data_IF_552757697366
#
_entry.id   IF_552757697366
#
_cell.length_a   1.000
_cell.length_b   1.000
_cell.length_c   1.000
_cell.angle_alpha   90.00
_cell.angle_beta   90.00
_cell.angle_gamma   90.00
#
_symmetry.space_group_name_H-M   'P 1'
#
loop_
_entity.id
_entity.type
_entity.pdbx_description
1 polymer ?
#
# COMPACT_ATOMS: atom_id res chain seq x y z
N UNK A 1 -32.69 -23.16 12.18
CA UNK A 1 -32.88 -21.99 11.13
C UNK A 1 -32.94 -20.46 11.01
N UNK A 2 -33.31 -20.00 12.43
CA UNK A 2 -32.83 -18.79 13.02
C UNK A 2 -31.47 -18.39 13.25
N UNK A 3 -30.59 -19.10 13.81
CA UNK A 3 -29.46 -19.65 14.01
C UNK A 3 -28.65 -19.17 12.70
N UNK A 4 -29.03 -19.92 11.26
CA UNK A 4 -28.07 -19.72 10.01
C UNK A 4 -28.45 -17.95 9.60
N UNK A 5 -29.41 -17.76 9.73
CA UNK A 5 -29.53 -16.26 9.56
C UNK A 5 -29.04 -15.50 10.23
N UNK A 6 -29.23 -14.93 11.22
CA UNK A 6 -27.83 -14.89 12.14
C UNK A 6 -26.43 -15.05 12.13
N UNK A 7 -26.12 -16.18 11.71
CA UNK A 7 -24.23 -16.28 11.68
C UNK A 7 -24.02 -15.59 10.54
N UNK A 8 -25.07 -16.07 9.06
CA UNK A 8 -25.09 -15.18 8.01
C UNK A 8 -24.97 -13.67 8.07
N UNK A 9 -25.76 -12.99 8.64
CA UNK A 9 -25.73 -11.50 8.85
C UNK A 9 -24.35 -11.36 9.71
N UNK A 10 -23.88 -11.81 10.84
CA UNK A 10 -22.85 -11.77 11.84
C UNK A 10 -21.91 -11.86 10.78
N UNK A 11 -21.52 -12.86 9.54
CA UNK A 11 -20.10 -12.87 8.29
C UNK A 11 -20.19 -11.79 7.64
N UNK A 12 -21.70 -11.48 7.39
CA UNK A 12 -21.54 -10.38 6.24
C UNK A 12 -21.23 -8.95 6.80
N UNK A 13 -21.59 -8.71 8.51
CA UNK A 13 -21.51 -7.84 8.99
C UNK A 13 -19.63 -7.46 9.17
N UNK A 14 -19.45 -8.33 9.90
CA UNK A 14 -17.96 -8.61 10.02
C UNK A 14 -16.95 -8.64 8.61
N UNK A 15 -17.77 -8.61 7.56
CA UNK A 15 -17.11 -8.34 6.14
C UNK A 15 -16.57 -7.15 5.86
N UNK A 16 -18.27 -5.95 6.61
CA UNK A 16 -18.04 -4.55 6.42
C UNK A 16 -17.00 -4.00 7.11
N UNK A 17 -16.64 -4.77 8.32
CA UNK A 17 -16.21 -4.04 9.10
C UNK A 17 -14.15 -3.85 8.91
N UNK A 18 -14.03 -4.74 8.34
CA UNK A 18 -12.55 -5.01 8.43
C UNK A 18 -11.65 -3.27 8.16
N UNK A 19 -10.86 -3.28 9.39
CA UNK A 19 -9.83 -2.07 9.56
C UNK A 19 -9.18 -1.43 8.47
N UNK A 20 -8.74 -0.37 8.47
CA UNK A 20 -7.85 -0.04 7.35
C UNK A 20 -7.02 -0.79 7.05
N UNK A 21 -6.27 -1.68 8.27
CA UNK A 21 -5.24 -2.11 8.17
C UNK A 21 -5.20 -3.77 7.74
N UNK A 22 -6.36 -4.27 7.89
CA UNK A 22 -6.74 -5.20 7.56
C UNK A 22 -7.04 -5.26 6.07
N UNK A 23 -7.62 -4.33 5.68
CA UNK A 23 -8.06 -4.05 3.93
C UNK A 23 -6.36 -4.05 3.62
N UNK A 24 -5.11 -3.09 4.05
CA UNK A 24 -3.89 -3.22 3.85
C UNK A 24 -3.46 -4.48 3.07
N UNK A 25 -3.39 -5.21 4.28
CA UNK A 25 -3.03 -6.78 4.60
C UNK A 25 -3.21 -7.53 3.75
N UNK A 26 -4.50 -7.64 3.65
CA UNK A 26 -4.87 -8.46 2.48
C UNK A 26 -5.08 -8.01 0.91
N UNK A 27 -5.02 -6.87 0.55
CA UNK A 27 -4.97 -6.40 -0.64
C UNK A 27 -3.01 -6.00 -0.97
N UNK A 28 -2.12 -5.98 0.02
CA UNK A 28 -0.78 -6.10 -0.32
C UNK A 28 -0.56 -6.95 -0.44
N UNK A 29 -0.98 -8.74 0.14
CA UNK A 29 -0.96 -9.69 -0.10
C UNK A 29 -1.25 -10.43 -1.36
N UNK A 30 -2.30 -10.23 -1.89
CA UNK A 30 -2.87 -10.40 -3.18
C UNK A 30 -1.93 -9.91 -4.15
N UNK A 31 -1.71 -8.32 -4.38
CA UNK A 31 -0.68 -7.80 -5.32
C UNK A 31 0.26 -8.00 -4.74
N UNK A 32 0.74 -8.22 -4.37
CA UNK A 32 2.70 -8.35 -4.41
C UNK A 32 2.69 -9.91 -4.89
N UNK A 33 1.89 -10.57 -4.43
CA UNK A 33 2.08 -12.49 -4.35
C UNK A 33 2.03 -12.28 -6.07
N UNK A 34 1.10 -11.34 -6.83
CA UNK A 34 0.67 -11.56 -8.07
C UNK A 34 1.95 -10.76 -8.68
N UNK A 35 2.22 -9.77 -8.46
CA UNK A 35 3.28 -9.32 -9.50
C UNK A 35 4.79 -10.39 -9.36
N UNK A 36 5.01 -11.04 -8.18
CA UNK A 36 6.32 -11.69 -8.03
C UNK A 36 6.11 -12.31 -9.31
N UNK A 37 4.86 -13.16 -9.40
CA UNK A 37 4.64 -13.96 -10.23
C UNK A 37 4.96 -13.96 -11.45
N UNK A 38 4.20 -12.44 -11.70
CA UNK A 38 4.19 -11.90 -13.17
C UNK A 38 5.98 -11.21 -13.49
N UNK A 39 6.51 -10.88 -12.34
CA UNK A 39 8.57 -11.15 -12.43
C UNK A 39 8.97 -12.18 -12.98
N UNK A 40 8.64 -13.43 -12.03
CA UNK A 40 9.38 -14.72 -12.78
C UNK A 40 8.67 -15.13 -14.12
N UNK A 41 7.90 -14.96 -14.52
CA UNK A 41 7.57 -15.01 -15.43
C UNK A 41 8.25 -14.20 -16.89
N UNK A 42 8.22 -13.06 -16.65
CA UNK A 42 9.44 -12.55 -17.51
C UNK A 42 11.01 -13.02 -17.24
N UNK A 43 11.38 -13.37 -16.25
CA UNK A 43 12.34 -14.30 -16.21
C UNK A 43 12.75 -15.50 -16.84
N UNK A 44 11.65 -16.27 -17.10
CA UNK A 44 11.31 -17.04 -17.84
C UNK A 44 11.34 -16.94 -19.36
N UNK A 45 11.97 -15.41 -19.71
CA UNK A 45 11.82 -15.22 -21.19
C UNK A 45 13.44 -15.57 -21.47
N UNK A 46 14.28 -15.57 -20.44
CA UNK A 46 15.86 -14.93 -20.41
C UNK A 46 15.96 -16.69 -21.02
N UNK A 47 15.40 -17.92 -21.43
CA UNK A 47 15.84 -18.68 -22.24
C UNK A 47 15.96 -18.58 -23.52
N UNK A 48 17.16 -18.65 -24.05
CA UNK A 48 17.58 -18.80 -25.00
C UNK A 48 17.40 -19.69 -26.23
N UNK A 49 16.62 -21.38 -25.63
CA UNK A 49 16.16 -22.17 -26.20
C UNK A 49 15.10 -22.24 -27.17
N UNK A 50 14.26 -21.14 -26.65
CA UNK A 50 12.99 -20.55 -26.86
C UNK A 50 12.98 -19.20 -27.41
N UNK A 51 13.43 -18.65 -27.10
CA UNK A 51 13.54 -17.09 -27.12
C UNK A 51 14.92 -16.16 -27.63
N UNK A 52 14.53 -15.25 -28.56
CA UNK A 52 15.92 -14.70 -28.96
C UNK A 52 15.48 -13.37 -28.68
N UNK A 53 16.21 -12.76 -27.64
CA UNK A 53 16.71 -11.42 -27.30
C UNK A 53 18.20 -11.11 -27.47
N UNK A 54 18.49 -9.48 -27.14
CA UNK A 54 19.60 -9.09 -27.08
C UNK A 54 19.65 -8.54 -25.47
N UNK A 55 21.19 -8.47 -25.18
CA UNK A 55 21.50 -7.34 -24.03
C UNK A 55 21.10 -6.13 -24.51
N UNK A 56 20.37 -5.37 -25.12
CA UNK A 56 19.52 -4.17 -24.86
C UNK A 56 18.76 -4.22 -24.68
N UNK A 57 17.31 -5.49 -25.11
CA UNK A 57 16.23 -5.59 -24.79
C UNK A 57 16.28 -6.36 -23.22
N UNK A 58 16.67 -6.97 -22.71
CA UNK A 58 17.26 -7.38 -21.50
C UNK A 58 17.35 -6.42 -20.42
N UNK A 59 18.35 -5.30 -20.75
CA UNK A 59 18.48 -3.86 -20.07
C UNK A 59 17.05 -2.91 -20.04
N UNK A 60 16.34 -2.77 -20.65
CA UNK A 60 15.17 -2.16 -21.14
C UNK A 60 14.12 -2.78 -20.31
N UNK A 61 13.91 -4.36 -20.27
CA UNK A 61 13.43 -4.51 -19.13
C UNK A 61 13.51 -4.48 -18.06
N UNK A 62 14.70 -4.29 -17.44
CA UNK A 62 15.01 -4.13 -16.44
C UNK A 62 14.66 -3.05 -16.01
N UNK A 63 15.30 -1.97 -16.79
CA UNK A 63 14.96 -0.59 -16.31
C UNK A 63 13.77 -0.12 -15.94
N UNK A 64 12.95 -0.52 -16.93
CA UNK A 64 11.38 -0.66 -16.40
C UNK A 64 10.84 -0.65 -15.33
N UNK A 65 10.83 -2.20 -14.92
CA UNK A 65 10.99 -2.47 -13.50
C UNK A 65 11.48 -1.68 -12.29
N UNK A 66 12.64 -1.58 -12.56
CA UNK A 66 13.31 -0.57 -11.65
C UNK A 66 12.81 0.17 -11.60
N UNK A 67 12.23 1.32 -12.67
CA UNK A 67 11.82 2.40 -12.79
C UNK A 67 10.08 2.75 -11.85
N UNK A 68 9.09 1.51 -12.60
CA UNK A 68 7.94 1.26 -11.06
C UNK A 68 8.60 0.68 -10.09
N UNK A 69 9.37 0.20 -9.50
CA UNK A 69 9.96 0.07 -8.48
C UNK A 69 9.81 0.87 -7.65
N UNK A 70 10.91 1.79 -8.33
CA UNK A 70 11.75 3.04 -7.81
C UNK A 70 10.24 4.37 -7.55
N UNK A 71 9.34 4.30 -8.59
CA UNK A 71 7.86 4.45 -8.21
C UNK A 71 7.05 4.51 -7.13
N UNK A 72 7.06 3.70 -6.93
CA UNK A 72 6.19 2.38 -5.43
C UNK A 72 6.68 3.21 -4.14
N UNK A 73 8.37 2.89 -4.03
CA UNK A 73 8.82 2.96 -3.46
C UNK A 73 8.62 4.73 -2.94
N UNK A 74 8.87 5.81 -3.56
CA UNK A 74 8.66 6.97 -3.43
C UNK A 74 7.30 7.18 -2.92
N UNK A 75 6.14 6.67 -3.30
CA UNK A 75 5.05 6.84 -2.95
C UNK A 75 4.54 6.32 -1.39
N UNK A 76 5.29 5.59 -0.94
CA UNK A 76 5.27 5.03 0.44
C UNK A 76 6.42 6.29 1.18
N UNK A 77 7.22 6.53 0.71
CA UNK A 77 8.60 7.46 1.51
C UNK A 77 7.32 9.01 1.35
N UNK A 78 6.75 9.62 0.66
CA UNK A 78 6.33 11.00 0.42
C UNK A 78 4.70 10.62 1.62
N UNK A 79 4.19 9.79 1.01
CA UNK A 79 3.29 9.90 2.24
C UNK A 79 3.74 9.36 3.71
N UNK A 80 4.54 8.86 4.11
CA UNK A 80 5.42 9.04 5.39
C UNK A 80 5.69 10.11 6.10
N UNK A 81 6.23 11.00 4.90
CA UNK A 81 6.51 12.82 5.29
C UNK A 81 5.81 13.23 4.86
N UNK A 82 4.26 13.55 4.32
CA UNK A 82 3.37 13.77 4.28
C UNK A 82 2.80 13.59 5.87
N UNK A 83 2.55 12.66 6.36
CA UNK A 83 2.25 12.99 8.25
C UNK A 83 2.92 13.46 9.05
N UNK A 84 4.37 13.13 8.67
CA UNK A 84 5.05 14.59 9.03
C UNK A 84 4.78 15.80 8.75
N UNK A 85 4.68 16.63 8.09
CA UNK A 85 4.27 17.53 7.53
C UNK A 85 3.09 17.83 7.64
N UNK A 86 2.25 17.28 8.23
CA UNK A 86 1.00 17.06 8.67
C UNK A 86 0.63 17.70 10.05
N UNK A 87 1.99 17.05 10.99
CA UNK A 87 2.54 17.44 12.07
C UNK A 87 3.33 18.73 12.27
N UNK A 88 3.53 19.32 11.44
CA UNK A 88 3.96 20.78 11.66
C UNK A 88 3.28 21.25 11.84
N UNK A 89 3.86 21.28 13.74
CA UNK A 89 3.06 22.05 14.79
C UNK A 89 3.13 23.38 15.16
N UNK A 90 4.08 24.35 13.55
CA UNK A 90 3.73 25.58 13.93
C UNK A 90 2.91 26.00 13.44
N UNK A 91 2.07 25.65 13.16
CA UNK A 91 0.71 26.39 12.80
C UNK A 91 -0.40 25.72 14.07
N UNK A 92 -0.30 24.70 14.55
CA UNK A 92 -1.00 24.38 15.26
C UNK A 92 -1.08 24.13 17.00
N UNK A 93 0.47 24.86 16.94
CA UNK A 93 0.91 24.81 18.10
C UNK A 93 0.74 26.04 19.01
N UNK A 94 0.80 27.36 18.23
CA UNK A 94 -0.22 28.40 18.99
C UNK A 94 -1.58 27.88 18.93
N UNK A 95 -2.51 27.58 18.29
CA UNK A 95 -3.74 26.42 18.47
C UNK A 95 -3.98 25.99 19.37
N UNK A 96 -3.20 25.49 19.69
CA UNK A 96 -3.07 23.99 20.80
C UNK A 96 -2.89 24.70 22.00
N UNK A 97 -1.82 25.51 22.27
CA UNK A 97 -1.72 26.73 23.52
C UNK A 97 -3.31 27.56 23.96
N UNK A 98 -3.26 27.55 22.45
CA UNK A 98 -5.25 29.31 23.10
C UNK A 98 -6.27 27.81 23.14
N UNK A 99 -6.15 26.74 23.07
CA UNK A 99 -7.12 25.86 23.58
C UNK A 99 -6.90 25.30 24.84
N UNK A 100 -5.68 24.87 25.44
CA UNK A 100 -5.26 24.98 26.94
C UNK A 100 -5.30 25.91 27.84
N UNK A 101 -5.50 27.02 27.32
CA UNK A 101 -5.79 28.28 28.03
C UNK A 101 -7.17 28.49 28.37
N UNK A 102 -8.02 28.21 27.27
CA UNK A 102 -9.43 28.20 27.23
C UNK A 102 -9.92 26.99 28.32
N UNK A 103 -9.17 25.71 28.57
CA UNK A 103 -9.59 24.72 28.39
C UNK A 103 -9.23 25.01 30.17
N UNK A 104 -8.43 25.63 30.23
CA UNK A 104 -7.98 25.92 31.97
C UNK A 104 -8.97 26.82 32.88
N UNK A 105 -9.29 28.01 31.89
CA UNK A 105 -10.58 28.89 32.28
C UNK A 105 -11.79 28.14 32.11
N UNK A 106 -11.99 27.30 31.67
CA UNK A 106 -13.70 26.28 32.09
C UNK A 106 -13.52 25.53 33.46
#
# INVERSE_FOLDING_TARGET
>A
VVCNILFYKLKYYNKKLKSKREKFVDLANKRVTSAIDKIRLIGNLSDRRFYEYSEKDSKQIIDALSKELNSVKSKFQNNAKKKDKEFSLDLWGTNYELRKTLFRYC
#
